data_IF_998336694988
#
_entry.id   IF_998336694988
#
_cell.length_a   1.000
_cell.length_b   1.000
_cell.length_c   1.000
_cell.angle_alpha   90.00
_cell.angle_beta   90.00
_cell.angle_gamma   90.00
#
_symmetry.space_group_name_H-M   'P 1'
#
loop_
_entity.id
_entity.type
_entity.pdbx_description
1 polymer ?
#
# COMPACT_ATOMS: atom_id res chain seq x y z
N UNK A 1 -45.78 -78.07 -29.57
CA UNK A 1 -44.69 -78.88 -29.93
C UNK A 1 -43.57 -78.91 -29.12
N UNK A 2 -43.28 -79.97 -28.39
CA UNK A 2 -41.95 -80.71 -27.48
C UNK A 2 -41.01 -79.06 -27.04
N UNK A 3 -40.33 -79.31 -25.59
CA UNK A 3 -40.01 -80.66 -24.89
C UNK A 3 -39.06 -79.38 -24.30
N UNK A 4 -39.48 -79.63 -22.49
CA UNK A 4 -38.75 -80.05 -21.97
C UNK A 4 -37.06 -80.23 -21.79
N UNK A 5 -36.37 -80.18 -20.87
CA UNK A 5 -36.21 -80.73 -19.89
C UNK A 5 -35.03 -79.63 -18.81
N UNK A 6 -35.88 -80.19 -17.73
CA UNK A 6 -34.98 -79.33 -16.49
C UNK A 6 -33.56 -80.41 -16.49
N UNK A 7 -32.49 -79.92 -15.44
CA UNK A 7 -31.63 -80.16 -14.84
C UNK A 7 -31.36 -79.52 -13.68
N UNK A 8 -31.55 -79.89 -12.52
CA UNK A 8 -31.03 -79.84 -11.35
C UNK A 8 -29.61 -79.72 -10.95
N UNK A 9 -29.07 -79.08 -10.31
CA UNK A 9 -28.12 -79.17 -9.40
C UNK A 9 -26.67 -78.66 -8.75
N UNK A 10 -26.82 -78.01 -7.87
CA UNK A 10 -25.78 -78.05 -6.58
C UNK A 10 -25.06 -76.59 -6.22
N UNK A 11 -25.78 -76.60 -4.85
CA UNK A 11 -25.28 -75.43 -4.10
C UNK A 11 -23.61 -75.64 -4.42
N UNK A 12 -22.62 -74.05 -4.29
CA UNK A 12 -21.34 -73.98 -4.21
C UNK A 12 -21.81 -72.28 -2.98
N UNK A 13 -21.63 -73.01 -1.86
CA UNK A 13 -21.58 -71.43 -0.75
C UNK A 13 -20.26 -70.56 -1.07
N UNK A 14 -20.03 -69.67 -2.33
CA UNK A 14 -18.11 -68.88 -1.85
C UNK A 14 -18.84 -67.97 -1.52
N UNK A 15 -18.16 -67.82 -0.23
CA UNK A 15 -18.42 -66.38 0.55
C UNK A 15 -17.00 -65.73 0.34
N UNK A 16 -17.29 -64.80 -0.50
CA UNK A 16 -16.75 -63.53 -0.93
C UNK A 16 -16.72 -62.90 -0.16
N UNK A 17 -15.63 -62.98 1.19
CA UNK A 17 -15.31 -62.05 1.49
C UNK A 17 -14.40 -60.52 0.87
N UNK A 18 -15.43 -59.97 1.06
CA UNK A 18 -15.32 -58.21 0.18
C UNK A 18 -14.01 -57.68 1.35
N UNK A 19 -13.38 -57.56 1.26
CA UNK A 19 -12.26 -56.63 1.82
C UNK A 19 -12.48 -55.15 1.13
N UNK A 20 -13.12 -54.30 2.12
CA UNK A 20 -13.32 -53.27 2.00
C UNK A 20 -11.63 -52.40 2.62
N UNK A 21 -10.76 -52.54 1.15
CA UNK A 21 -9.55 -51.53 1.29
C UNK A 21 -10.33 -50.29 1.46
N UNK A 22 -10.43 -50.01 2.73
CA UNK A 22 -10.74 -48.16 2.99
C UNK A 22 -9.50 -47.97 2.49
N UNK A 23 -9.57 -46.97 1.24
CA UNK A 23 -8.43 -46.11 0.39
C UNK A 23 -8.51 -45.17 2.25
N UNK A 24 -7.41 -45.14 2.74
CA UNK A 24 -7.36 -43.68 3.93
C UNK A 24 -6.53 -43.09 2.97
N UNK A 25 -7.43 -41.65 2.84
CA UNK A 25 -6.89 -40.38 2.06
C UNK A 25 -6.02 -40.21 3.44
N UNK A 26 -5.17 -40.56 2.74
CA UNK A 26 -3.79 -39.45 3.26
C UNK A 26 -4.17 -38.17 3.79
N UNK A 27 -4.24 -37.41 4.41
CA UNK A 27 -4.40 -36.32 4.45
C UNK A 27 -2.77 -36.02 4.55
N UNK A 28 -2.63 -35.06 3.30
CA UNK A 28 -1.49 -34.62 3.25
C UNK A 28 -1.25 -33.08 4.08
N UNK A 29 -0.55 -33.41 5.20
CA UNK A 29 -0.42 -32.19 5.77
C UNK A 29 0.08 -31.14 4.82
N UNK A 30 -1.11 -30.93 4.33
CA UNK A 30 -0.35 -29.10 3.73
C UNK A 30 0.42 -28.59 4.94
N UNK A 31 1.87 -28.53 4.89
CA UNK A 31 2.85 -27.65 5.44
C UNK A 31 2.32 -26.47 5.18
N UNK A 32 1.34 -24.89 5.63
CA UNK A 32 1.44 -24.26 5.51
C UNK A 32 2.48 -23.54 5.55
N UNK A 33 3.66 -23.60 4.45
CA UNK A 33 5.01 -22.36 5.01
C UNK A 33 4.33 -21.25 4.97
N UNK A 34 3.92 -20.77 6.50
CA UNK A 34 3.93 -19.55 6.59
C UNK A 34 4.75 -18.23 6.65
N UNK A 35 4.95 -18.14 4.96
CA UNK A 35 6.29 -17.00 4.78
C UNK A 35 5.93 -15.65 6.02
N UNK A 36 6.94 -15.58 6.33
CA UNK A 36 6.91 -14.98 7.49
C UNK A 36 6.37 -13.14 6.89
N UNK A 37 5.30 -12.96 7.70
CA UNK A 37 4.61 -11.64 7.87
C UNK A 37 5.54 -10.26 7.79
N UNK A 38 5.90 -9.87 7.03
CA UNK A 38 6.58 -8.71 7.19
C UNK A 38 5.99 -8.30 8.22
N UNK A 39 7.03 -7.11 9.12
CA UNK A 39 6.71 -6.31 10.19
C UNK A 39 7.90 -5.50 9.93
N UNK A 40 6.63 -3.89 9.97
CA UNK A 40 8.05 -2.48 9.81
C UNK A 40 8.25 -2.44 11.57
N UNK A 41 9.67 -2.74 11.91
CA UNK A 41 9.82 -2.69 13.60
C UNK A 41 10.26 -1.06 13.58
N UNK A 42 10.15 0.26 12.54
CA UNK A 42 10.58 1.54 12.94
C UNK A 42 9.37 2.04 12.74
N UNK A 43 7.84 1.52 12.26
CA UNK A 43 6.74 1.97 12.34
C UNK A 43 6.08 2.22 12.91
N UNK A 44 5.68 3.59 13.35
CA UNK A 44 4.96 4.10 14.61
C UNK A 44 3.33 3.64 14.18
N UNK A 45 2.85 3.12 15.49
CA UNK A 45 1.50 2.53 15.58
C UNK A 45 0.33 4.01 16.04
N UNK A 46 0.84 4.84 16.81
CA UNK A 46 0.30 6.01 17.20
C UNK A 46 0.34 7.27 16.45
N UNK A 47 -0.16 8.23 16.51
CA UNK A 47 -0.29 9.53 15.25
C UNK A 47 1.00 10.31 16.17
N UNK A 48 1.76 10.92 15.51
CA UNK A 48 2.67 12.01 16.05
C UNK A 48 2.43 13.45 15.80
N UNK A 49 0.94 13.32 15.43
CA UNK A 49 0.64 15.10 15.10
C UNK A 49 -0.02 15.42 16.65
N UNK A 50 0.05 16.35 17.14
CA UNK A 50 -0.47 16.99 18.46
C UNK A 50 -1.69 17.61 18.01
N UNK A 51 -2.87 17.36 19.00
CA UNK A 51 -4.26 18.00 18.46
C UNK A 51 -4.53 19.23 18.86
N UNK A 52 -3.19 20.11 19.31
CA UNK A 52 -3.17 21.82 19.33
C UNK A 52 -2.81 22.30 17.56
N UNK A 53 -2.25 21.32 16.94
CA UNK A 53 -2.02 21.61 15.01
C UNK A 53 -3.13 20.97 14.14
N UNK A 54 -4.19 20.10 14.30
CA UNK A 54 -4.98 20.15 14.07
C UNK A 54 -5.55 20.22 13.13
N UNK A 55 -6.33 21.48 13.10
CA UNK A 55 -6.66 22.92 12.27
C UNK A 55 -5.56 23.95 12.24
N UNK A 56 -4.49 23.56 11.61
CA UNK A 56 -3.52 24.72 11.47
C UNK A 56 -2.27 24.35 10.18
N UNK A 57 -1.65 25.18 9.76
CA UNK A 57 -0.66 24.63 8.93
C UNK A 57 0.75 24.12 9.40
N UNK A 58 0.78 24.04 11.09
CA UNK A 58 1.73 23.45 11.77
C UNK A 58 1.02 21.66 12.17
N UNK A 59 2.13 20.85 12.34
CA UNK A 59 1.76 19.34 12.42
C UNK A 59 2.71 18.47 11.29
N UNK A 60 2.32 17.14 11.32
CA UNK A 60 2.83 16.06 10.81
C UNK A 60 1.91 16.30 9.35
N UNK A 61 2.71 15.64 8.38
CA UNK A 61 2.63 15.70 6.92
C UNK A 61 3.16 14.24 6.09
N UNK A 62 3.11 13.66 5.86
CA UNK A 62 3.00 12.03 5.88
C UNK A 62 2.88 11.78 4.00
N UNK A 63 3.69 11.29 3.50
CA UNK A 63 3.35 11.43 2.10
C UNK A 63 4.51 10.13 1.19
N UNK A 64 4.18 10.01 0.13
CA UNK A 64 4.79 8.80 -0.71
C UNK A 64 5.63 9.23 -1.71
N UNK A 65 6.66 9.02 -2.21
CA UNK A 65 7.33 9.23 -3.44
C UNK A 65 7.25 8.19 -4.85
N UNK A 66 6.81 8.70 -5.78
CA UNK A 66 6.33 7.60 -6.75
C UNK A 66 7.68 7.67 -8.12
N UNK A 67 8.22 6.71 -8.59
CA UNK A 67 8.90 6.81 -9.87
C UNK A 67 10.64 6.38 -9.01
N UNK A 68 10.22 5.84 -7.65
CA UNK A 68 11.29 5.52 -7.13
C UNK A 68 10.88 5.35 -5.77
N UNK A 69 11.21 4.11 -5.07
CA UNK A 69 10.93 3.09 -3.51
C UNK A 69 11.47 4.62 -2.47
N UNK A 70 10.26 5.03 -2.02
CA UNK A 70 10.18 6.57 -1.37
C UNK A 70 9.64 6.58 -0.43
N UNK A 71 9.38 7.23 0.65
CA UNK A 71 8.50 8.07 1.79
C UNK A 71 9.01 9.49 2.15
N UNK A 72 8.47 10.40 2.50
CA UNK A 72 8.27 11.59 3.10
C UNK A 72 7.72 11.78 4.36
N UNK A 73 7.97 12.47 5.26
CA UNK A 73 7.66 13.15 6.70
C UNK A 73 7.77 14.69 6.32
N UNK A 74 7.46 15.50 6.75
CA UNK A 74 7.41 16.72 6.79
C UNK A 74 7.13 17.18 8.31
N UNK A 75 7.88 17.98 9.17
CA UNK A 75 7.90 18.21 10.58
C UNK A 75 7.64 19.73 10.44
N UNK A 76 6.41 20.40 10.46
CA UNK A 76 6.09 22.01 10.82
C UNK A 76 6.13 22.41 12.06
N UNK A 77 7.05 22.36 12.43
CA UNK A 77 6.93 22.86 14.24
C UNK A 77 5.79 21.87 15.16
N UNK A 78 6.00 20.80 14.93
CA UNK A 78 4.91 19.90 15.40
C UNK A 78 5.36 19.52 17.04
N UNK A 79 6.65 20.34 17.28
CA UNK A 79 7.54 20.12 18.58
C UNK A 79 7.52 21.42 18.38
N UNK A 80 7.27 22.30 19.50
CA UNK A 80 7.73 23.66 20.13
C UNK A 80 9.25 24.29 19.61
N UNK A 81 9.98 23.04 19.87
CA UNK A 81 11.47 23.54 19.93
C UNK A 81 12.14 23.07 18.42
N UNK A 82 11.17 22.22 17.64
CA UNK A 82 12.25 21.69 16.75
C UNK A 82 11.95 22.74 15.13
N UNK A 83 13.47 22.91 14.88
CA UNK A 83 13.62 23.16 13.41
C UNK A 83 12.77 22.56 12.36
N UNK A 84 12.10 23.08 11.44
CA UNK A 84 11.33 22.61 10.41
C UNK A 84 11.79 21.65 9.34
N UNK A 85 11.68 20.46 9.53
CA UNK A 85 12.28 19.67 8.54
C UNK A 85 11.75 18.72 7.58
N UNK A 86 12.00 17.88 6.79
CA UNK A 86 11.31 16.68 6.50
C UNK A 86 12.60 15.83 6.23
N UNK A 87 11.46 14.17 6.15
CA UNK A 87 12.67 13.03 6.49
C UNK A 87 11.97 12.68 5.14
N UNK A 88 13.06 12.30 4.22
CA UNK A 88 12.93 11.32 2.84
C UNK A 88 13.64 10.31 2.98
N UNK A 89 13.07 9.33 2.67
CA UNK A 89 13.89 8.12 2.26
C UNK A 89 13.53 7.84 0.77
N UNK A 90 14.62 7.55 -0.10
CA UNK A 90 14.30 7.32 -1.13
C UNK A 90 15.63 6.19 -1.79
N UNK A 91 15.39 5.20 -2.09
CA UNK A 91 15.93 4.20 -2.90
C UNK A 91 16.85 3.70 -1.39
N UNK A 92 16.16 3.79 -0.57
CA UNK A 92 16.98 3.10 0.83
C UNK A 92 17.96 4.18 1.49
N UNK A 93 18.00 5.50 0.73
CA UNK A 93 18.87 6.64 1.31
C UNK A 93 18.02 7.65 2.41
N UNK A 94 18.67 7.95 3.59
CA UNK A 94 18.05 8.51 4.42
C UNK A 94 18.61 10.03 4.27
N UNK A 95 17.16 10.92 3.70
CA UNK A 95 17.79 12.36 3.76
C UNK A 95 17.01 13.01 4.26
N UNK A 96 17.72 14.25 5.33
CA UNK A 96 17.48 15.17 6.05
C UNK A 96 17.58 16.60 5.45
N UNK A 97 15.72 16.94 5.13
CA UNK A 97 16.00 18.41 4.73
C UNK A 97 15.71 19.30 5.54
N UNK A 98 16.00 20.57 5.03
CA UNK A 98 15.60 22.04 6.18
C UNK A 98 15.11 22.96 5.37
N UNK A 99 14.22 23.88 6.40
CA UNK A 99 13.50 24.79 5.92
C UNK A 99 13.78 26.23 6.59
N UNK A 100 13.97 27.23 5.49
CA UNK A 100 14.45 28.61 6.76
C UNK A 100 13.27 29.39 6.85
N UNK A 101 12.01 29.08 6.30
CA UNK A 101 11.15 29.70 6.39
C UNK A 101 9.96 29.63 7.87
N UNK A 102 10.23 30.34 8.64
CA UNK A 102 9.48 30.83 9.56
C UNK A 102 7.97 30.40 9.31
N UNK A 103 7.26 29.41 10.32
CA UNK A 103 5.98 28.92 10.67
C UNK A 103 5.24 30.70 11.02
N UNK A 104 4.03 30.67 10.71
CA UNK A 104 3.55 31.73 11.51
C UNK A 104 2.07 31.74 11.55
N UNK A 105 0.97 31.74 12.69
CA UNK A 105 0.00 31.43 13.25
C UNK A 105 -1.25 31.98 12.01
N UNK A 106 -2.22 30.96 11.42
CA UNK A 106 -3.43 31.43 10.78
C UNK A 106 -2.89 31.67 9.03
N UNK A 107 -1.79 31.42 8.63
CA UNK A 107 -1.16 31.50 7.33
C UNK A 107 -0.45 30.31 7.03
N UNK A 108 -0.91 30.42 5.56
CA UNK A 108 -0.76 29.36 4.60
C UNK A 108 1.10 28.98 4.53
N UNK A 109 1.37 27.94 4.65
CA UNK A 109 3.29 27.77 5.06
C UNK A 109 3.51 27.01 3.46
N UNK A 110 4.52 27.76 3.19
CA UNK A 110 4.87 27.79 1.62
C UNK A 110 6.31 27.73 2.27
N UNK A 111 7.06 26.72 1.49
CA UNK A 111 8.87 26.66 1.96
C UNK A 111 9.67 25.74 1.05
N UNK A 112 10.65 26.06 0.80
CA UNK A 112 11.40 25.20 0.38
C UNK A 112 12.10 24.75 1.21
N UNK A 113 12.28 23.04 1.53
CA UNK A 113 13.03 22.30 1.73
C UNK A 113 14.29 21.38 1.04
N UNK A 114 15.47 22.05 1.66
CA UNK A 114 16.73 21.88 1.24
C UNK A 114 17.72 21.06 1.54
N UNK A 115 18.24 19.74 1.01
CA UNK A 115 19.07 19.00 1.62
C UNK A 115 20.17 18.76 0.32
N UNK A 116 20.70 17.63 1.13
CA UNK A 116 21.77 16.43 -0.15
C UNK A 116 21.30 15.36 0.19
N UNK A 117 21.56 14.48 -1.26
CA UNK A 117 21.37 13.13 -1.93
C UNK A 117 22.73 12.62 -2.27
N UNK A 118 23.41 11.53 -1.78
CA UNK A 118 24.79 11.43 -2.23
C UNK A 118 25.58 12.44 -2.94
N UNK A 119 25.91 13.68 -1.82
CA UNK A 119 26.53 14.90 -2.01
C UNK A 119 26.07 15.99 -3.44
N UNK A 120 24.70 15.88 -3.87
CA UNK A 120 24.23 16.55 -4.90
C UNK A 120 22.86 17.40 -3.87
N UNK A 121 22.47 18.78 -4.19
CA UNK A 121 21.54 18.90 -3.70
C UNK A 121 20.14 18.77 -4.28
N UNK A 122 19.53 18.27 -3.25
CA UNK A 122 17.83 18.40 -2.90
C UNK A 122 17.28 19.16 -2.73
N UNK A 123 15.97 20.17 -3.54
CA UNK A 123 15.40 20.97 -2.96
C UNK A 123 14.22 20.36 -3.68
N UNK A 124 12.79 20.38 -2.22
CA UNK A 124 11.19 19.94 -2.35
C UNK A 124 10.47 21.05 -1.44
N UNK A 125 9.74 22.32 -2.32
CA UNK A 125 9.17 23.42 -2.39
C UNK A 125 7.53 22.35 -1.79
N UNK A 126 7.54 22.61 -0.50
CA UNK A 126 5.61 22.39 0.05
C UNK A 126 5.10 23.51 -0.07
N UNK A 127 3.78 23.07 0.01
CA UNK A 127 2.81 24.05 0.41
C UNK A 127 1.64 23.51 1.22
N UNK A 128 0.90 24.44 2.28
CA UNK A 128 -0.27 23.80 2.69
C UNK A 128 -1.49 25.13 3.44
N UNK A 129 -2.28 25.05 3.30
CA UNK A 129 -2.86 26.17 3.71
C UNK A 129 -3.14 26.70 4.78
N UNK A 130 -3.46 27.70 5.49
CA UNK A 130 -3.66 28.66 6.90
C UNK A 130 -3.83 27.22 8.26
N UNK A 131 -5.36 26.14 7.49
CA UNK A 131 -6.17 25.36 8.81
C UNK A 131 -5.03 24.10 8.16
N UNK A 132 -4.26 23.87 7.59
CA UNK A 132 -3.85 22.27 7.17
C UNK A 132 -4.17 21.57 6.21
N UNK A 133 -5.32 22.08 5.59
CA UNK A 133 -5.94 21.45 3.97
C UNK A 133 -4.45 21.70 3.31
N UNK A 134 -5.23 21.21 2.07
CA UNK A 134 -4.72 20.40 0.80
C UNK A 134 -3.05 20.98 0.68
N UNK A 135 -2.70 19.98 1.54
CA UNK A 135 -0.78 19.86 1.15
C UNK A 135 -0.67 19.73 -0.05
N UNK A 136 0.75 19.95 -0.30
CA UNK A 136 1.19 19.56 -1.55
C UNK A 136 2.71 20.07 -1.83
N UNK A 137 3.13 19.87 -2.91
CA UNK A 137 4.37 19.82 -3.42
C UNK A 137 4.54 20.29 -4.66
N UNK A 138 4.87 21.62 -4.94
CA UNK A 138 5.00 22.60 -5.75
C UNK A 138 5.88 22.63 -6.86
N UNK A 139 6.91 22.09 -6.31
CA UNK A 139 8.22 22.02 -7.08
C UNK A 139 9.21 20.92 -6.22
N UNK A 140 10.15 20.33 -7.14
CA UNK A 140 11.09 19.39 -6.32
C UNK A 140 12.10 18.83 -7.74
N UNK A 141 13.31 19.02 -7.19
CA UNK A 141 14.68 18.77 -7.95
C UNK A 141 15.13 17.17 -6.81
N UNK A 142 15.15 16.14 -7.43
CA UNK A 142 15.52 15.27 -6.79
C UNK A 142 16.87 14.20 -7.53
N UNK A 143 18.08 14.78 -7.68
CA UNK A 143 19.14 13.74 -8.48
C UNK A 143 19.42 12.38 -8.34
N UNK A 144 19.01 12.13 -9.78
CA UNK A 144 18.69 11.02 -10.11
C UNK A 144 17.11 10.41 -10.41
N UNK A 145 16.54 11.16 -10.18
CA UNK A 145 14.69 11.00 -10.44
C UNK A 145 14.04 11.96 -10.68
N UNK A 146 14.69 12.39 -12.10
CA UNK A 146 13.85 13.63 -13.36
C UNK A 146 12.11 13.42 -12.65
N UNK A 147 11.77 12.30 -13.15
CA UNK A 147 10.07 12.21 -12.90
C UNK A 147 9.47 11.71 -11.72
N UNK A 148 10.00 11.82 -10.73
CA UNK A 148 9.72 11.62 -9.29
C UNK A 148 8.39 12.25 -9.07
N UNK A 149 7.56 12.15 -8.88
CA UNK A 149 6.17 12.97 -8.17
C UNK A 149 6.27 12.36 -6.70
N UNK A 150 5.49 13.39 -5.82
CA UNK A 150 5.01 13.30 -4.46
C UNK A 150 3.91 13.54 -3.82
N UNK A 151 2.96 13.10 -3.35
CA UNK A 151 2.00 13.16 -2.13
C UNK A 151 1.72 13.40 -1.49
N UNK A 152 1.11 14.05 -0.66
CA UNK A 152 1.46 14.04 1.20
C UNK A 152 0.00 14.26 1.97
N UNK A 153 -0.44 14.00 2.53
CA UNK A 153 -1.58 14.18 3.59
C UNK A 153 -1.55 14.43 4.89
N UNK A 154 -2.27 14.88 5.39
CA UNK A 154 -2.02 15.72 6.96
C UNK A 154 -2.08 14.64 7.92
N UNK A 155 -1.39 14.06 9.02
CA UNK A 155 -1.72 13.33 10.49
C UNK A 155 -2.17 14.20 11.02
N UNK A 156 -3.30 14.03 11.59
CA UNK A 156 -3.77 14.45 12.91
C UNK A 156 -3.96 13.76 14.45
N UNK A 157 -3.94 14.36 15.35
CA UNK A 157 -4.40 13.35 16.44
C UNK A 157 -4.96 12.57 16.24
N UNK A 158 -5.57 11.86 16.06
CA UNK A 158 -6.80 11.23 15.56
C UNK A 158 -6.26 10.22 14.75
N UNK A 159 -5.98 10.52 13.47
CA UNK A 159 -5.82 10.18 11.89
C UNK A 159 -4.48 9.41 11.98
N UNK A 160 -3.90 8.52 12.23
CA UNK A 160 -2.56 7.94 12.07
C UNK A 160 -2.51 7.86 10.36
N UNK A 161 -1.64 8.37 10.26
CA UNK A 161 -1.34 7.95 8.18
C UNK A 161 -0.21 7.29 8.46
N UNK A 162 -0.31 5.70 7.79
CA UNK A 162 0.53 4.81 7.55
C UNK A 162 0.50 4.60 5.64
N UNK A 163 2.01 4.57 5.67
CA UNK A 163 2.72 4.94 4.12
C UNK A 163 3.33 2.83 3.64
N UNK A 164 2.84 2.94 2.56
CA UNK A 164 3.34 1.79 1.90
C UNK A 164 3.66 1.94 0.70
N UNK A 165 4.79 1.01 0.59
CA UNK A 165 5.11 0.70 -0.82
C UNK A 165 4.98 -0.48 -1.80
N UNK A 166 4.79 -0.54 -2.77
CA UNK A 166 4.65 -1.94 -3.03
C UNK A 166 4.73 -1.73 -4.65
N UNK A 167 4.48 -2.55 -5.22
CA UNK A 167 4.17 -3.38 -6.48
C UNK A 167 3.01 -3.66 -7.14
N UNK A 168 2.39 -3.26 -8.45
CA UNK A 168 1.28 -3.62 -9.25
C UNK A 168 1.98 -4.43 -10.11
N UNK A 169 1.25 -5.94 -10.75
CA UNK A 169 1.49 -6.10 -12.12
C UNK A 169 0.36 -6.48 -13.03
N UNK A 170 0.08 -6.08 -14.08
CA UNK A 170 -0.94 -6.47 -15.08
C UNK A 170 -0.88 -7.68 -15.47
N UNK A 171 -1.67 -8.67 -15.38
CA UNK A 171 -1.82 -10.04 -15.55
C UNK A 171 -2.05 -9.96 -16.96
N UNK A 172 -2.47 -9.10 -17.74
CA UNK A 172 -2.96 -9.19 -19.30
C UNK A 172 -1.90 -9.25 -19.98
N UNK A 173 -0.86 -7.99 -19.58
CA UNK A 173 0.04 -7.47 -20.63
C UNK A 173 1.63 -8.22 -20.06
N UNK A 174 1.67 -8.68 -18.79
CA UNK A 174 3.22 -8.76 -17.85
C UNK A 174 3.61 -7.56 -17.49
N UNK A 175 3.40 -6.20 -17.61
CA UNK A 175 3.80 -5.00 -16.74
C UNK A 175 3.77 -5.00 -15.71
N UNK A 176 4.85 -4.60 -15.28
CA UNK A 176 4.94 -3.89 -13.60
C UNK A 176 4.76 -3.02 -13.30
N UNK A 177 4.62 -2.20 -12.42
CA UNK A 177 4.30 -1.07 -11.72
C UNK A 177 4.96 -1.02 -10.30
N UNK A 178 5.39 0.77 -9.85
CA UNK A 178 5.62 0.57 -8.65
C UNK A 178 4.14 1.18 -8.28
N UNK A 179 3.76 0.85 -6.97
CA UNK A 179 2.51 1.25 -6.70
C UNK A 179 2.79 1.70 -5.08
N UNK A 180 2.64 3.04 -4.76
CA UNK A 180 2.74 3.49 -3.30
C UNK A 180 1.49 4.21 -2.80
N UNK A 181 1.33 3.98 -1.97
CA UNK A 181 -0.12 4.13 -1.06
C UNK A 181 -0.06 4.75 0.52
N UNK A 182 -1.19 5.96 0.64
CA UNK A 182 -1.11 6.19 2.00
C UNK A 182 -2.77 5.63 2.62
N UNK A 183 -2.48 5.81 3.50
CA UNK A 183 -3.95 4.93 4.35
C UNK A 183 -4.08 5.45 5.53
N UNK A 184 -4.94 5.97 5.65
CA UNK A 184 -5.77 6.60 6.98
C UNK A 184 -7.19 5.67 7.34
N UNK A 185 -6.78 4.53 8.67
CA UNK A 185 -7.88 3.52 9.42
C UNK A 185 -8.75 4.62 9.78
N UNK A 186 -8.92 5.69 10.28
CA UNK A 186 -9.67 6.45 11.30
C UNK A 186 -10.29 7.27 10.11
N UNK A 187 -10.17 7.58 9.33
CA UNK A 187 -10.91 8.18 7.63
C UNK A 187 -11.70 7.49 7.02
N UNK A 188 -11.11 5.90 6.97
CA UNK A 188 -11.16 4.95 6.21
C UNK A 188 -11.25 5.07 4.94
N UNK A 189 -10.05 5.58 4.38
CA UNK A 189 -9.68 5.92 3.09
C UNK A 189 -8.29 5.91 2.85
N UNK A 190 -7.71 5.51 1.54
CA UNK A 190 -6.78 5.34 1.41
C UNK A 190 -6.41 5.81 -0.34
N UNK A 191 -5.38 6.50 -0.80
CA UNK A 191 -4.25 7.30 -1.62
C UNK A 191 -3.54 6.67 -2.23
N UNK A 192 -3.46 6.18 -3.47
CA UNK A 192 -1.76 5.48 -3.96
C UNK A 192 -1.47 6.50 -5.35
N UNK A 193 -0.25 6.26 -5.17
CA UNK A 193 0.48 6.84 -7.40
C UNK A 193 0.87 5.40 -7.53
N UNK A 194 0.65 5.12 -8.85
CA UNK A 194 1.05 3.71 -9.86
C UNK A 194 1.37 4.77 -11.06
N UNK A 195 3.07 3.93 -11.07
CA UNK A 195 3.19 3.76 -12.41
C UNK A 195 3.90 3.19 -12.69
N UNK A 196 3.49 2.71 -14.01
CA UNK A 196 4.39 1.37 -14.81
C UNK A 196 5.81 1.59 -15.11
N UNK A 197 6.34 0.86 -14.81
CA UNK A 197 7.62 0.79 -15.29
C UNK A 197 7.88 0.77 -16.88
N UNK A 198 8.90 2.18 -17.10
CA UNK A 198 9.43 2.93 -17.93
C UNK A 198 8.93 3.86 -18.53
N UNK A 199 7.56 3.96 -17.61
CA UNK A 199 6.95 5.50 -18.07
C UNK A 199 7.06 6.89 -17.51
N UNK A 200 7.28 7.99 -17.84
CA UNK A 200 7.77 8.85 -17.22
C UNK A 200 5.90 9.73 -16.25
N UNK A 201 4.94 9.21 -16.31
CA UNK A 201 3.39 9.52 -15.83
C UNK A 201 3.29 8.66 -14.64
N UNK A 202 2.56 8.86 -13.95
CA UNK A 202 1.94 8.09 -12.56
C UNK A 202 0.52 8.42 -12.31
N UNK A 203 0.14 7.76 -12.45
CA UNK A 203 -1.67 7.63 -12.33
C UNK A 203 -1.99 7.61 -10.85
N UNK A 204 -2.98 8.34 -10.27
CA UNK A 204 -4.12 8.26 -9.40
C UNK A 204 -4.94 7.42 -8.91
N UNK A 205 -5.17 6.88 -7.85
CA UNK A 205 -6.17 5.92 -7.60
C UNK A 205 -6.61 6.07 -6.04
N UNK A 206 -7.36 5.88 -5.70
CA UNK A 206 -8.40 6.47 -3.86
C UNK A 206 -9.32 5.68 -4.47
N UNK A 207 -9.44 5.56 -2.96
CA UNK A 207 -10.92 4.30 -2.22
C UNK A 207 -10.61 4.74 -1.15
N UNK A 208 -11.87 3.89 -0.51
CA UNK A 208 -12.13 3.55 0.83
C UNK A 208 -11.63 1.81 1.53
N UNK A 209 -12.01 2.19 3.30
CA UNK A 209 -10.86 1.29 3.19
C UNK A 209 -11.86 0.88 4.92
N UNK A 210 -12.57 -0.53 5.24
CA UNK A 210 -14.00 -0.82 5.94
C UNK A 210 -12.89 -2.67 6.27
N UNK A 211 -13.10 -2.79 7.51
CA UNK A 211 -13.17 -4.20 7.93
C UNK A 211 -11.76 -4.68 7.10
N UNK A 212 -10.92 -4.05 7.39
CA UNK A 212 -9.25 -4.11 6.73
C UNK A 212 -9.52 -4.78 5.02
N UNK A 213 -10.41 -4.02 4.53
CA UNK A 213 -10.44 -4.90 3.25
C UNK A 213 -10.31 -2.98 2.40
N UNK A 214 -9.48 -3.10 1.62
CA UNK A 214 -9.32 -1.60 0.36
C UNK A 214 -9.08 -2.13 -0.32
N UNK A 215 -10.57 -1.36 -0.82
CA UNK A 215 -10.97 -0.94 -2.05
C UNK A 215 -11.71 0.00 -3.07
N UNK A 216 -11.63 0.11 -4.29
CA UNK A 216 -11.33 1.21 -5.38
C UNK A 216 -12.53 0.60 -6.07
N UNK A 217 -13.64 1.91 -6.63
CA UNK A 217 -14.14 1.85 -8.07
C UNK A 217 -14.01 3.37 -8.33
N UNK A 218 -13.47 3.51 -9.81
CA UNK A 218 -13.08 5.43 -10.60
C UNK A 218 -14.90 5.40 -11.13
N UNK A 219 -15.56 4.65 -11.15
CA UNK A 219 -16.98 4.75 -11.87
C UNK A 219 -16.97 4.93 -13.44
N UNK A 220 -15.50 4.25 -14.06
CA UNK A 220 -15.77 4.39 -15.12
C UNK A 220 -14.78 3.03 -15.94
N UNK A 221 -15.39 1.91 -15.17
CA UNK A 221 -15.47 0.57 -15.07
C UNK A 221 -13.85 -0.11 -14.23
N UNK A 222 -12.34 0.80 -13.98
CA UNK A 222 -11.72 0.40 -13.48
C UNK A 222 -11.99 0.18 -11.78
N UNK A 223 -12.13 -1.15 -11.24
CA UNK A 223 -12.13 -1.55 -10.19
C UNK A 223 -10.98 -2.61 -9.60
N UNK A 224 -10.85 -2.19 -7.74
CA UNK A 224 -10.27 -3.13 -7.24
C UNK A 224 -10.66 -3.31 -5.78
N UNK A 225 -9.44 -4.89 -5.22
CA UNK A 225 -9.74 -4.79 -3.51
C UNK A 225 -8.28 -5.27 -3.06
N UNK A 226 -7.70 -5.25 -1.67
CA UNK A 226 -7.07 -5.89 -1.41
C UNK A 226 -7.23 -6.13 0.53
N UNK A 227 -6.71 -6.67 0.95
CA UNK A 227 -6.52 -7.20 2.48
C UNK A 227 -5.42 -6.61 2.92
N UNK A 228 -5.72 -5.57 4.19
CA UNK A 228 -4.08 -4.82 4.85
C UNK A 228 -4.78 -6.25 6.02
N UNK A 229 -3.01 -6.91 6.19
CA UNK A 229 -2.98 -7.72 7.28
C UNK A 229 -1.39 -7.75 7.96
N UNK A 230 -1.43 -7.01 9.16
CA UNK A 230 -0.65 -6.28 9.84
C UNK A 230 -0.10 -4.86 9.46
N UNK A 231 1.35 -5.31 8.71
CA UNK A 231 2.08 -4.27 7.95
C UNK A 231 1.85 -4.39 6.71
N UNK A 232 1.09 -5.39 5.99
CA UNK A 232 1.38 -5.75 4.78
C UNK A 232 -0.09 -5.26 4.42
N UNK A 233 0.15 -5.34 2.45
CA UNK A 233 -1.16 -5.15 1.47
C UNK A 233 -1.12 -6.29 0.86
N UNK A 234 -2.07 -7.29 0.79
CA UNK A 234 -1.80 -8.91 0.33
C UNK A 234 -3.04 -9.10 -0.42
N UNK A 235 -3.15 -9.80 -0.98
CA UNK A 235 -4.54 -10.59 -1.79
C UNK A 235 -5.15 -9.16 -3.31
N UNK A 236 -4.23 -8.32 -3.03
CA UNK A 236 -4.68 -7.15 -3.99
C UNK A 236 -4.40 -7.74 -5.61
N UNK A 237 -6.24 -7.52 -5.88
CA UNK A 237 -6.42 -7.53 -7.25
C UNK A 237 -7.29 -6.25 -7.71
N UNK A 238 -6.96 -6.06 -9.17
CA UNK A 238 -7.79 -5.03 -9.99
C UNK A 238 -8.57 -5.29 -11.24
N UNK A 239 -9.10 -4.34 -11.86
CA UNK A 239 -9.45 -4.69 -13.17
C UNK A 239 -9.69 -3.34 -13.95
N UNK A 240 -9.72 -3.21 -14.92
CA UNK A 240 -10.18 -1.57 -15.96
C UNK A 240 -10.64 -1.70 -16.63
N UNK A 241 -11.23 -0.66 -17.26
CA UNK A 241 -12.80 -0.54 -18.50
C UNK A 241 -12.32 -1.95 -19.74
N UNK A 242 -11.31 -1.76 -20.04
CA UNK A 242 -10.31 -2.79 -21.03
C UNK A 242 -10.30 -4.04 -20.20
N UNK A 243 -10.00 -5.15 -21.28
CA UNK A 243 -10.03 -6.52 -20.58
C UNK A 243 -8.70 -6.70 -19.85
N UNK A 244 -8.43 -6.16 -19.01
CA UNK A 244 -7.23 -6.00 -18.67
C UNK A 244 -7.39 -6.09 -16.77
N UNK A 245 -6.42 -6.61 -16.44
CA UNK A 245 -6.74 -7.67 -14.87
C UNK A 245 -5.22 -7.58 -14.49
N UNK A 246 -5.18 -7.59 -13.03
CA UNK A 246 -4.19 -7.65 -12.60
C UNK A 246 -3.81 -7.69 -10.57
N UNK A 247 -2.39 -7.57 -10.22
CA UNK A 247 -2.65 -8.45 -8.76
C UNK A 247 -2.05 -6.79 -8.13
N UNK A 248 -1.64 -6.92 -7.06
CA UNK A 248 -0.89 -5.67 -5.97
C UNK A 248 -0.76 -6.13 -4.80
N UNK A 249 0.85 -5.23 -4.13
CA UNK A 249 1.12 -5.87 -2.82
C UNK A 249 1.65 -4.71 -2.19
N UNK A 250 1.56 -4.57 -1.29
CA UNK A 250 2.79 -3.51 -0.58
C UNK A 250 2.84 -3.64 0.47
N UNK A 251 3.87 -3.36 1.73
CA UNK A 251 4.50 -3.16 2.71
C UNK A 251 4.69 -1.96 3.36
N UNK A 252 4.10 -1.62 4.70
CA UNK A 252 4.05 -0.41 5.45
C UNK A 252 5.76 -0.03 5.41
N UNK A 253 6.02 1.08 5.59
CA UNK A 253 7.75 1.81 5.49
C UNK A 253 7.35 2.95 6.62
N UNK A 254 6.31 3.44 6.63
CA UNK A 254 6.30 4.54 7.22
C UNK A 254 4.94 4.60 8.51
#
# INVERSE_FOLDING_TARGET
MKKSTLFLTLAAVAFVFLTVMGCKKKEELVNSVTTPTYTCTSCITTPEAKSAYDNSSRGMYKGVVIGSSGTIKFDIGNTDTSAIKAYMVIDGVSVTLTADVKWVAGVSYVSPFTGTLNGQAVSITFSVDAMGANPTVTSMNIPGHPNATLDVAKETSTSLIKVFEGTAKNTTTSKNSTFNLMLSTSLKRWYARVREDGSTSASKVEGTFDNNVLSFDDGKGATGSATLSGDNIINGTWKNSKPETGTWEAKRTL
#
